data_IF_200073304381
#
_entry.id   IF_200073304381
#
_cell.length_a   1.000
_cell.length_b   1.000
_cell.length_c   1.000
_cell.angle_alpha   90.00
_cell.angle_beta   90.00
_cell.angle_gamma   90.00
#
_symmetry.space_group_name_H-M   'P 1'
#
loop_
_entity.id
_entity.type
_entity.pdbx_description
1 polymer ?
#
# COMPACT_ATOMS: atom_id res chain seq x y z
N UNK A 1 -31.92 -12.07 -14.80
CA UNK A 1 -30.40 -12.39 -14.12
C UNK A 1 -29.67 -11.24 -13.72
N UNK A 2 -30.21 -10.10 -14.04
CA UNK A 2 -29.33 -8.90 -13.55
C UNK A 2 -28.82 -8.11 -12.24
N UNK A 3 -29.68 -8.16 -11.50
CA UNK A 3 -30.09 -7.90 -10.03
C UNK A 3 -29.20 -8.64 -9.12
N UNK A 4 -29.02 -9.76 -8.84
CA UNK A 4 -28.09 -10.79 -8.02
C UNK A 4 -26.13 -10.51 -8.50
N UNK A 5 -26.09 -10.47 -10.14
CA UNK A 5 -25.38 -10.00 -10.43
C UNK A 5 -24.00 -9.07 -10.36
N UNK A 6 -25.20 -7.75 -10.13
CA UNK A 6 -24.86 -6.70 -10.02
C UNK A 6 -24.37 -6.66 -8.21
N UNK A 7 -25.33 -6.82 -7.38
CA UNK A 7 -24.95 -6.92 -5.70
C UNK A 7 -24.19 -7.83 -5.40
N UNK A 8 -23.70 -8.83 -6.45
CA UNK A 8 -22.29 -9.33 -6.22
C UNK A 8 -20.89 -8.66 -6.49
N UNK A 9 -21.07 -7.68 -7.64
CA UNK A 9 -20.12 -7.27 -7.78
C UNK A 9 -19.76 -5.77 -7.24
N UNK A 10 -21.17 -5.48 -5.97
CA UNK A 10 -20.90 -4.06 -5.66
C UNK A 10 -20.70 -4.48 -4.24
N UNK A 11 -20.55 -5.35 -3.85
CA UNK A 11 -20.19 -6.60 -2.30
C UNK A 11 -18.97 -6.37 -2.54
N UNK A 12 -18.14 -6.87 -4.08
CA UNK A 12 -16.62 -7.26 -4.09
C UNK A 12 -16.30 -6.14 -4.07
N UNK A 13 -17.00 -4.71 -4.95
CA UNK A 13 -16.18 -3.26 -4.76
C UNK A 13 -16.06 -2.67 -3.28
N UNK A 14 -17.00 -3.01 -2.49
CA UNK A 14 -17.14 -2.66 -1.07
C UNK A 14 -15.91 -3.30 -0.20
N UNK A 15 -15.87 -4.56 -0.28
CA UNK A 15 -14.57 -5.08 0.77
C UNK A 15 -13.75 -4.59 0.08
N UNK A 16 -13.38 -4.84 -1.67
CA UNK A 16 -11.63 -4.40 -2.13
C UNK A 16 -11.85 -2.92 -1.26
N UNK A 17 -12.55 -1.75 -1.77
CA UNK A 17 -12.31 -0.97 -0.91
C UNK A 17 -12.13 -0.52 0.38
N UNK A 18 -12.27 -1.22 1.17
CA UNK A 18 -12.28 -1.31 2.24
C UNK A 18 -10.38 -2.01 2.38
N UNK A 19 -10.50 -2.91 2.01
CA UNK A 19 -8.71 -3.54 2.16
C UNK A 19 -8.02 -2.55 1.42
N UNK A 20 -8.55 -1.54 0.13
CA UNK A 20 -7.74 -0.63 -0.10
C UNK A 20 -7.09 0.83 0.85
N UNK A 21 -8.23 0.88 1.33
CA UNK A 21 -7.94 2.18 2.55
C UNK A 21 -7.30 1.33 3.59
N UNK A 22 -7.02 0.14 4.07
CA UNK A 22 -6.20 -0.62 4.91
C UNK A 22 -4.41 -0.78 4.39
N UNK A 23 -4.56 -0.85 3.39
CA UNK A 23 -3.54 -1.00 2.44
C UNK A 23 -2.85 0.45 2.28
N UNK A 24 -3.44 1.50 2.37
CA UNK A 24 -2.97 2.80 1.62
C UNK A 24 -2.61 3.20 3.07
N UNK A 25 -3.47 3.49 4.23
CA UNK A 25 -2.78 3.40 5.86
C UNK A 25 -1.21 2.56 5.93
N UNK A 26 -0.98 1.49 5.30
CA UNK A 26 -0.12 0.41 5.45
C UNK A 26 1.29 0.97 5.13
N UNK A 27 0.76 1.33 3.54
CA UNK A 27 2.47 2.15 2.94
C UNK A 27 2.28 3.53 3.47
N UNK A 28 1.65 4.42 4.05
CA UNK A 28 2.05 5.68 4.70
C UNK A 28 2.53 5.17 5.81
N UNK A 29 2.29 4.20 6.74
CA UNK A 29 3.43 3.82 8.00
C UNK A 29 4.06 3.48 7.91
N UNK A 30 4.77 2.35 6.73
CA UNK A 30 6.06 2.25 6.15
C UNK A 30 6.44 2.88 5.73
N UNK A 31 6.39 3.82 4.99
CA UNK A 31 6.82 5.68 4.47
C UNK A 31 7.41 5.98 5.41
N UNK A 32 7.12 6.61 6.82
CA UNK A 32 7.29 7.03 7.50
C UNK A 32 8.08 6.46 8.50
N UNK A 33 8.15 4.74 9.10
CA UNK A 33 9.30 4.31 9.30
C UNK A 33 10.44 4.28 8.52
N UNK A 34 10.39 3.91 7.42
CA UNK A 34 12.01 3.89 6.63
C UNK A 34 12.43 5.50 6.81
N UNK A 35 11.63 7.05 6.64
CA UNK A 35 11.62 8.24 6.69
C UNK A 35 12.72 8.45 8.68
N UNK A 36 11.73 7.69 9.36
CA UNK A 36 12.57 8.20 11.05
C UNK A 36 13.84 6.68 11.28
N UNK A 37 13.54 5.70 10.71
CA UNK A 37 14.90 5.05 10.41
C UNK A 37 16.19 6.20 9.68
N UNK A 38 16.15 6.60 8.96
CA UNK A 38 17.25 7.14 8.25
C UNK A 38 17.14 8.26 8.72
N UNK A 39 16.50 9.53 9.12
CA UNK A 39 17.14 10.59 10.02
C UNK A 39 17.94 9.71 11.26
N UNK A 40 17.25 9.04 11.81
CA UNK A 40 17.91 8.38 13.28
C UNK A 40 19.06 8.06 12.88
N UNK A 41 19.45 7.42 11.84
CA UNK A 41 20.70 6.67 11.00
C UNK A 41 21.51 8.11 10.50
N UNK A 42 21.52 9.09 10.10
CA UNK A 42 21.87 10.30 10.13
C UNK A 42 22.62 11.00 10.82
N UNK A 43 21.77 10.96 11.94
CA UNK A 43 22.36 11.90 13.13
C UNK A 43 23.49 10.99 14.39
N UNK A 44 22.92 9.57 13.76
CA UNK A 44 23.91 8.57 14.55
C UNK A 44 25.57 8.65 14.11
N UNK A 45 25.36 8.77 12.77
CA UNK A 45 26.83 8.95 11.71
C UNK A 45 26.97 10.31 12.33
N UNK A 46 26.37 11.55 12.00
CA UNK A 46 27.10 12.86 12.96
C UNK A 46 27.53 12.60 14.45
N UNK A 47 27.03 11.75 15.21
CA UNK A 47 27.39 11.78 16.16
C UNK A 47 28.74 11.21 16.72
N UNK A 48 28.60 9.66 15.58
CA UNK A 48 29.83 8.93 15.66
C UNK A 48 31.06 9.90 14.72
N UNK A 49 30.80 10.45 14.05
CA UNK A 49 31.73 11.25 13.12
C UNK A 49 32.46 12.25 14.28
N UNK A 50 31.64 12.99 15.18
CA UNK A 50 32.05 14.23 16.04
C UNK A 50 32.48 13.45 17.27
N UNK A 51 32.24 12.41 17.78
CA UNK A 51 32.69 11.84 19.37
C UNK A 51 33.36 10.64 19.28
N UNK A 52 33.81 10.17 17.82
CA UNK A 52 34.61 8.69 17.81
C UNK A 52 33.70 7.62 18.41
N UNK A 53 32.18 7.42 18.59
CA UNK A 53 31.98 6.58 18.93
C UNK A 53 31.62 5.70 17.90
N UNK A 54 31.23 4.17 18.78
CA UNK A 54 30.82 2.31 18.12
C UNK A 54 29.92 3.23 17.57
N UNK A 55 29.69 2.38 15.93
CA UNK A 55 28.86 2.51 15.04
C UNK A 55 28.35 1.25 14.34
N UNK A 56 27.27 0.20 14.22
CA UNK A 56 26.88 -0.48 13.66
C UNK A 56 26.73 -1.31 12.49
N UNK A 57 27.37 -1.09 11.26
CA UNK A 57 26.98 -0.11 10.04
C UNK A 57 26.09 -1.76 9.24
N UNK A 58 26.85 -3.00 9.83
CA UNK A 58 25.83 -3.79 9.42
C UNK A 58 24.28 -4.22 9.84
N UNK A 59 24.29 -3.52 11.26
CA UNK A 59 23.24 -3.91 11.84
C UNK A 59 21.97 -2.97 11.37
N UNK A 60 23.08 -1.69 10.86
CA UNK A 60 22.40 -0.74 9.84
C UNK A 60 21.24 -0.59 8.84
N UNK A 61 22.50 -1.27 7.92
CA UNK A 61 22.08 -2.06 6.63
C UNK A 61 20.79 -2.86 6.70
N UNK A 62 21.15 -3.47 7.82
CA UNK A 62 20.22 -4.87 8.13
C UNK A 62 18.80 -4.57 8.02
N UNK A 63 18.49 -3.36 9.23
CA UNK A 63 17.35 -2.34 9.56
C UNK A 63 16.44 -1.50 8.20
N UNK A 64 17.62 -1.00 7.63
CA UNK A 64 17.18 -0.13 6.32
C UNK A 64 16.62 -1.08 4.96
N UNK A 65 17.24 -2.38 4.98
CA UNK A 65 16.32 -2.99 3.80
C UNK A 65 15.85 -4.16 4.12
N UNK A 66 14.89 -4.14 5.59
CA UNK A 66 13.64 -4.71 6.25
C UNK A 66 12.87 -3.78 5.67
N UNK A 67 13.06 -2.63 6.36
CA UNK A 67 12.12 -1.49 6.40
C UNK A 67 11.41 -1.11 4.79
N UNK A 68 12.57 -1.08 4.19
CA UNK A 68 12.48 -1.02 2.26
C UNK A 68 11.57 -2.03 1.49
N UNK A 69 11.95 -3.34 2.63
CA UNK A 69 10.97 -4.44 1.57
C UNK A 69 9.63 -4.68 2.07
N UNK A 70 9.34 -4.03 3.40
CA UNK A 70 7.83 -3.83 4.19
C UNK A 70 7.50 -3.11 3.39
N UNK A 71 8.11 -1.71 2.98
CA UNK A 71 7.47 -0.83 1.93
C UNK A 71 6.96 -1.58 0.69
N UNK A 72 7.94 -1.74 0.09
CA UNK A 72 7.66 -2.38 -1.42
C UNK A 72 6.87 -2.97 -1.40
N UNK A 73 6.36 -4.06 -0.62
CA UNK A 73 5.22 -5.14 -0.36
C UNK A 73 3.90 -4.56 0.06
N UNK A 74 3.76 -3.43 0.69
CA UNK A 74 2.48 -2.81 0.64
C UNK A 74 2.16 -1.81 -0.46
N UNK A 75 3.10 -1.40 -0.88
CA UNK A 75 3.02 -0.83 -2.35
C UNK A 75 2.41 -1.59 -3.89
N UNK A 76 3.17 -2.97 -3.63
CA UNK A 76 2.57 -3.88 -4.83
C UNK A 76 1.30 -4.39 -4.22
N UNK A 77 0.87 -4.59 -2.82
CA UNK A 77 -0.10 -4.50 -2.48
C UNK A 77 -1.46 -3.53 -3.08
N UNK A 78 -1.16 -2.90 -2.39
CA UNK A 78 -1.72 -1.07 -3.15
C UNK A 78 -1.93 -0.97 -4.71
N UNK A 79 -1.11 -1.42 -5.79
CA UNK A 79 -1.03 -1.77 -7.21
C UNK A 79 -2.17 -2.21 -7.95
N UNK A 80 -2.24 -3.44 -6.85
CA UNK A 80 -2.92 -4.72 -6.96
C UNK A 80 -4.43 -4.66 -6.50
N UNK A 81 -4.82 -4.01 -5.57
CA UNK A 81 -5.79 -3.97 -5.24
C UNK A 81 -6.43 -2.54 -6.18
N UNK A 82 -5.43 -1.61 -6.47
CA UNK A 82 -6.09 -0.42 -7.59
C UNK A 82 -6.58 -1.12 -8.62
N UNK A 83 -5.70 -2.22 -9.62
CA UNK A 83 -6.07 -2.76 -10.60
C UNK A 83 -7.53 -3.03 -10.99
N UNK A 84 -7.32 -4.17 -9.45
CA UNK A 84 -8.60 -4.95 -9.33
C UNK A 84 -9.95 -3.66 -9.30
N UNK A 85 -9.61 -3.03 -8.31
CA UNK A 85 -11.11 -2.35 -8.09
C UNK A 85 -11.02 -1.26 -9.37
N UNK A 86 -10.28 -0.61 -10.67
CA UNK A 86 -10.76 -0.61 -11.92
C UNK A 86 -11.63 -1.38 -12.87
N UNK A 87 -11.03 -2.77 -12.83
CA UNK A 87 -11.72 -3.67 -13.64
C UNK A 87 -12.67 -3.63 -12.68
N UNK A 88 -13.69 -3.89 -11.55
CA UNK A 88 -14.52 -3.78 -10.57
C UNK A 88 -15.31 -2.49 -11.47
N UNK A 89 -15.10 -1.21 -10.89
CA UNK A 89 -15.64 -0.06 -12.11
C UNK A 89 -15.71 -0.50 -13.54
N UNK A 90 -14.95 -1.07 -14.06
CA UNK A 90 -15.84 -1.23 -15.42
C UNK A 90 -16.83 -2.29 -15.84
N UNK A 91 -16.51 -3.09 -14.70
CA UNK A 91 -17.86 -4.16 -14.71
C UNK A 91 -19.11 -3.44 -14.42
N UNK A 92 -18.83 -2.33 -13.43
CA UNK A 92 -20.40 -1.88 -13.06
C UNK A 92 -20.61 -0.82 -14.00
N UNK A 93 -19.73 0.03 -14.65
CA UNK A 93 -20.26 0.92 -15.51
C UNK A 93 -21.61 -0.25 -17.21
N UNK A 94 -20.43 -1.08 -17.33
CA UNK A 94 -20.81 -2.24 -18.31
C UNK A 94 -22.47 -2.46 -18.00
N UNK A 95 -22.59 -3.16 -16.46
CA UNK A 95 -23.96 -3.61 -16.32
C UNK A 95 -24.90 -2.00 -15.93
N UNK A 96 -24.51 -0.63 -15.26
CA UNK A 96 -25.08 -0.14 -15.55
C UNK A 96 -25.73 0.60 -16.91
N UNK A 97 -25.01 0.46 -17.62
CA UNK A 97 -25.48 0.87 -19.18
C UNK A 97 -26.38 -0.18 -19.94
N UNK A 98 -26.11 -1.54 -19.36
CA UNK A 98 -27.38 -2.43 -19.80
C UNK A 98 -28.59 -2.18 -18.68
N UNK A 99 -28.61 -2.14 -18.01
CA UNK A 99 -29.73 -1.84 -17.07
C UNK A 99 -30.20 -0.52 -17.93
N UNK A 100 -29.77 1.05 -18.09
CA UNK A 100 -30.02 2.25 -18.70
C UNK A 100 -31.07 1.85 -20.51
N UNK A 101 -29.92 0.56 -20.76
CA UNK A 101 -30.81 -0.11 -22.00
C UNK A 101 -31.93 -0.79 -22.11
N UNK A 102 -32.74 -1.03 -20.81
CA UNK A 102 -33.54 -1.98 -20.94
C UNK A 102 -33.59 -3.48 -20.91
N UNK A 103 -31.99 -3.84 -20.56
CA UNK A 103 -32.12 -4.98 -21.05
C UNK A 103 -32.04 -5.94 -20.43
#
# INVERSE_FOLDING_TARGET
MSQLTLAEVMREFMELQVEQNVVTLEVAHKRQLLQSWNDSMERSQHNRDEHRRYWDSDFSLQCQKKYESEKREAEQRFDVNQKKLAVLIGKLDALGDLERAGV
#
